data_IF_032439398556
#
_entry.id   IF_032439398556
#
_cell.length_a   1.000
_cell.length_b   1.000
_cell.length_c   1.000
_cell.angle_alpha   90.00
_cell.angle_beta   90.00
_cell.angle_gamma   90.00
#
_symmetry.space_group_name_H-M   'P 1'
#
loop_
_entity.id
_entity.type
_entity.pdbx_description
1 polymer ?
#
# COMPACT_ATOMS: atom_id res chain seq x y z
N UNK A 1 72.96 11.15 2.70
CA UNK A 1 73.16 10.12 2.11
C UNK A 1 72.15 9.84 1.43
N UNK A 2 71.63 9.95 0.06
CA UNK A 2 72.48 9.47 -1.59
C UNK A 2 71.56 8.41 -1.57
N UNK A 3 71.19 7.89 -2.32
CA UNK A 3 70.56 8.55 -3.52
C UNK A 3 69.71 7.76 -4.09
N UNK A 4 68.58 8.25 -4.69
CA UNK A 4 67.70 7.69 -6.09
C UNK A 4 68.73 6.79 -6.97
N UNK A 5 67.55 5.72 -7.77
CA UNK A 5 67.56 5.58 -9.31
C UNK A 5 66.14 4.77 -9.83
N UNK A 6 65.48 4.69 -10.59
CA UNK A 6 65.19 5.06 -11.84
C UNK A 6 65.59 4.07 -12.91
N UNK A 7 64.42 3.81 -13.10
CA UNK A 7 63.94 2.79 -14.65
C UNK A 7 65.01 2.21 -15.73
N UNK A 8 63.86 1.04 -16.25
CA UNK A 8 64.31 0.92 -17.61
C UNK A 8 63.12 0.00 -18.42
N UNK A 9 62.31 0.61 -19.09
CA UNK A 9 61.10 0.42 -20.42
C UNK A 9 61.73 -0.56 -21.58
N UNK A 10 60.89 -0.93 -21.90
CA UNK A 10 60.85 -1.49 -23.69
C UNK A 10 59.52 -1.48 -24.08
N UNK A 11 59.88 -1.21 -24.97
CA UNK A 11 58.97 -0.58 -25.92
C UNK A 11 58.72 -2.09 -27.41
N UNK A 12 58.00 -2.32 -27.64
CA UNK A 12 57.94 -2.78 -29.59
C UNK A 12 56.58 -2.62 -29.76
N UNK A 13 56.34 -1.88 -30.94
CA UNK A 13 55.50 -1.35 -31.61
C UNK A 13 55.57 -2.56 -32.80
N UNK A 14 53.63 -3.12 -33.63
CA UNK A 14 53.58 -2.23 -34.42
C UNK A 14 52.40 -3.66 -35.30
N UNK A 15 51.76 -3.43 -35.49
CA UNK A 15 51.14 -2.51 -37.61
C UNK A 15 49.70 -2.46 -37.49
N UNK A 16 48.90 -1.13 -37.90
CA UNK A 16 47.75 -0.99 -37.93
C UNK A 16 47.46 -1.36 -39.48
N UNK A 17 45.94 -1.99 -39.82
CA UNK A 17 45.46 -1.70 -41.49
C UNK A 17 44.39 -1.08 -41.05
N UNK A 18 43.78 0.02 -41.67
CA UNK A 18 43.07 1.00 -41.89
C UNK A 18 41.87 0.30 -42.76
N UNK A 19 40.76 0.33 -42.21
CA UNK A 19 39.17 0.26 -43.62
C UNK A 19 38.57 1.26 -43.28
N UNK A 20 38.24 2.30 -43.67
CA UNK A 20 36.86 3.02 -43.90
C UNK A 20 35.70 2.88 -43.59
N UNK A 21 34.62 3.72 -43.26
CA UNK A 21 33.23 3.28 -43.49
C UNK A 21 32.40 4.44 -42.60
N UNK A 22 31.49 5.14 -43.71
CA UNK A 22 30.56 6.48 -43.18
C UNK A 22 30.05 6.65 -41.94
N UNK A 23 29.89 7.96 -41.73
CA UNK A 23 29.21 8.29 -40.44
C UNK A 23 27.73 8.28 -40.56
N UNK A 24 27.21 8.44 -39.22
CA UNK A 24 26.04 9.35 -39.08
C UNK A 24 25.83 9.52 -37.61
N UNK A 25 25.79 10.79 -37.43
CA UNK A 25 25.42 11.36 -35.98
C UNK A 25 23.97 10.58 -35.72
N UNK A 26 24.28 9.97 -33.92
CA UNK A 26 23.06 9.71 -33.54
C UNK A 26 22.93 10.61 -32.69
N UNK A 27 22.29 11.94 -33.17
CA UNK A 27 22.04 12.90 -32.18
C UNK A 27 20.58 12.43 -31.18
N UNK A 28 20.98 12.86 -29.73
CA UNK A 28 19.54 12.97 -29.38
C UNK A 28 18.75 12.51 -29.83
N UNK A 29 17.82 11.44 -29.15
CA UNK A 29 16.37 11.07 -29.20
C UNK A 29 16.26 10.72 -27.19
N UNK A 30 15.92 12.59 -26.86
CA UNK A 30 15.09 12.53 -25.65
C UNK A 30 14.15 11.59 -25.85
N UNK A 31 13.84 10.58 -24.85
CA UNK A 31 12.22 10.43 -24.52
C UNK A 31 11.55 11.71 -24.90
N UNK A 32 10.81 11.65 -25.75
CA UNK A 32 9.64 13.20 -25.12
C UNK A 32 8.62 12.92 -24.39
N UNK A 33 9.00 13.52 -23.65
CA UNK A 33 8.03 13.72 -22.59
C UNK A 33 6.58 13.85 -23.21
N UNK A 34 5.87 12.71 -23.23
CA UNK A 34 4.48 12.52 -23.47
C UNK A 34 3.46 13.82 -22.56
N UNK A 35 2.94 14.56 -23.34
CA UNK A 35 2.76 15.76 -23.01
C UNK A 35 1.36 15.75 -21.93
N UNK A 36 1.36 14.41 -21.15
CA UNK A 36 0.38 14.57 -20.24
C UNK A 36 1.08 14.29 -18.83
N UNK A 37 2.73 14.62 -19.13
CA UNK A 37 3.20 15.20 -17.59
C UNK A 37 2.74 15.73 -16.47
N UNK A 38 1.67 16.25 -16.61
CA UNK A 38 1.12 17.10 -15.59
C UNK A 38 0.50 16.34 -14.77
N UNK A 39 0.23 15.38 -14.75
CA UNK A 39 -0.64 13.76 -13.50
C UNK A 39 0.20 12.79 -13.31
N UNK A 40 1.32 12.67 -13.66
CA UNK A 40 2.07 11.88 -13.08
C UNK A 40 3.17 12.55 -12.26
N UNK A 41 3.72 13.25 -12.60
CA UNK A 41 4.78 14.10 -11.26
C UNK A 41 4.15 14.60 -9.96
N UNK A 42 2.85 14.98 -10.17
CA UNK A 42 1.90 15.20 -8.97
C UNK A 42 1.65 14.21 -8.17
N UNK A 43 1.03 13.21 -8.84
CA UNK A 43 0.89 11.89 -7.92
C UNK A 43 1.81 11.32 -6.99
N UNK A 44 3.04 11.38 -7.38
CA UNK A 44 4.18 10.65 -6.88
C UNK A 44 5.07 11.51 -6.05
N UNK A 45 4.53 13.20 -6.20
CA UNK A 45 4.77 14.16 -4.72
C UNK A 45 3.73 13.47 -3.72
N UNK A 46 2.65 12.68 -3.81
CA UNK A 46 1.73 12.86 -2.69
C UNK A 46 2.50 11.43 -1.68
N UNK A 47 2.53 11.43 -0.59
CA UNK A 47 3.09 10.58 0.20
C UNK A 47 2.31 10.21 1.67
N UNK A 48 1.65 9.18 1.69
CA UNK A 48 0.95 8.48 3.08
C UNK A 48 1.99 8.00 3.57
N UNK A 49 2.15 8.57 4.94
CA UNK A 49 3.19 8.47 5.75
C UNK A 49 2.32 7.33 6.97
N UNK A 50 3.01 6.54 7.00
CA UNK A 50 2.99 5.55 8.48
C UNK A 50 4.32 5.89 9.75
N UNK A 51 3.66 6.02 11.04
CA UNK A 51 4.44 5.90 12.11
C UNK A 51 4.08 4.84 12.44
N UNK A 52 5.04 3.41 12.88
CA UNK A 52 4.76 2.62 14.26
C UNK A 52 5.71 2.64 15.00
N UNK A 53 5.59 2.81 16.86
CA UNK A 53 6.49 3.00 17.07
C UNK A 53 6.40 2.24 18.30
N UNK A 54 7.40 1.63 19.16
CA UNK A 54 7.29 0.87 20.66
C UNK A 54 7.12 2.14 21.70
N UNK A 55 6.57 1.55 22.24
CA UNK A 55 6.26 2.65 23.46
C UNK A 55 7.77 3.27 24.27
N UNK A 56 8.24 2.07 24.35
CA UNK A 56 9.89 2.24 24.83
C UNK A 56 10.79 2.57 24.13
N UNK A 57 10.46 2.71 22.75
CA UNK A 57 11.36 2.94 21.63
C UNK A 57 12.46 1.54 20.96
N UNK A 58 12.22 0.98 22.39
CA UNK A 58 12.64 -0.63 21.63
C UNK A 58 11.89 -1.53 22.45
N UNK A 59 11.35 -2.64 21.64
CA UNK A 59 10.85 -3.64 21.88
C UNK A 59 10.45 -5.10 21.23
N UNK A 60 10.32 -6.19 21.90
CA UNK A 60 10.08 -7.16 20.91
C UNK A 60 8.86 -7.10 19.65
N UNK A 61 7.84 -6.38 20.88
CA UNK A 61 6.63 -6.74 20.57
C UNK A 61 5.67 -5.98 19.40
N UNK A 62 6.93 -4.96 18.66
CA UNK A 62 6.17 -4.38 17.68
C UNK A 62 7.13 -5.24 16.81
N UNK A 63 7.68 -6.61 16.90
CA UNK A 63 8.42 -6.79 16.01
C UNK A 63 10.26 -6.29 16.47
N UNK A 64 10.07 -5.84 17.41
CA UNK A 64 11.70 -4.76 16.73
C UNK A 64 11.79 -3.83 16.25
N UNK A 65 10.72 -3.22 15.64
CA UNK A 65 11.14 -2.41 14.66
C UNK A 65 10.71 -1.42 14.75
N UNK A 66 10.65 -0.12 14.75
CA UNK A 66 9.97 1.03 14.34
C UNK A 66 10.16 1.65 13.03
N UNK A 67 9.11 1.85 12.59
CA UNK A 67 8.94 2.44 11.14
C UNK A 67 8.23 3.84 11.09
N UNK A 68 8.99 4.77 10.27
CA UNK A 68 8.57 6.22 10.40
C UNK A 68 8.78 6.94 8.78
N UNK A 69 7.68 6.30 8.14
CA UNK A 69 7.95 6.42 6.37
C UNK A 69 6.65 7.18 5.50
N UNK A 70 7.05 7.47 4.51
CA UNK A 70 6.40 7.81 3.32
C UNK A 70 6.68 7.13 2.56
N UNK A 71 5.33 6.58 2.05
CA UNK A 71 5.02 5.56 0.40
C UNK A 71 4.12 6.66 -0.16
N UNK A 72 4.63 6.95 -1.74
CA UNK A 72 3.82 6.96 -2.56
C UNK A 72 2.16 6.73 -2.61
N UNK A 73 1.61 7.45 -3.72
CA UNK A 73 0.35 7.03 -3.85
C UNK A 73 0.15 5.31 -4.58
N UNK A 74 -0.26 4.34 -4.72
CA UNK A 74 -0.54 2.78 -4.89
C UNK A 74 0.70 2.10 -4.63
N UNK A 75 1.90 2.64 -3.26
CA UNK A 75 2.54 2.09 -2.92
C UNK A 75 2.24 1.22 -1.57
N UNK A 76 2.49 0.36 -0.48
CA UNK A 76 2.66 -0.34 0.50
C UNK A 76 3.72 0.13 1.55
N UNK A 77 3.28 0.44 2.62
CA UNK A 77 3.92 0.83 3.96
C UNK A 77 4.76 -0.42 3.67
N UNK A 78 5.85 -0.34 4.30
CA UNK A 78 6.55 -1.71 5.10
C UNK A 78 5.58 -2.02 6.30
N UNK A 79 5.54 -4.10 6.15
CA UNK A 79 4.71 -4.46 7.47
C UNK A 79 5.19 -4.11 8.37
N UNK A 80 4.13 -4.17 9.04
CA UNK A 80 4.20 -3.77 10.62
C UNK A 80 3.58 -4.96 11.18
N UNK A 81 4.01 -5.58 12.57
CA UNK A 81 3.69 -6.67 13.54
C UNK A 81 3.35 -6.08 14.36
N UNK A 82 1.96 -6.93 14.85
CA UNK A 82 2.03 -6.48 16.58
C UNK A 82 1.72 -7.58 17.81
N UNK A 83 2.80 -7.74 18.38
CA UNK A 83 2.22 -8.80 19.10
C UNK A 83 0.83 -9.29 20.02
N UNK A 84 0.22 -10.26 20.41
CA UNK A 84 -0.71 -10.54 21.12
C UNK A 84 -0.66 -11.55 22.02
N UNK A 85 0.64 -11.82 22.28
CA UNK A 85 1.11 -13.05 23.35
C UNK A 85 1.68 -12.20 24.41
N UNK A 86 1.04 -11.02 25.23
CA UNK A 86 0.95 -10.67 26.68
C UNK A 86 2.08 -10.35 26.78
N UNK A 87 3.29 -9.71 26.01
CA UNK A 87 4.30 -9.20 26.96
C UNK A 87 4.38 -7.39 27.43
N UNK A 88 5.43 -7.19 28.07
CA UNK A 88 4.57 -5.59 28.82
C UNK A 88 5.15 -4.74 27.37
N UNK A 89 4.24 -3.61 27.71
CA UNK A 89 4.17 -2.23 26.55
C UNK A 89 3.40 -2.78 25.53
N UNK A 90 3.54 -1.73 24.49
CA UNK A 90 2.64 -1.72 23.49
C UNK A 90 3.33 -1.04 22.64
N UNK A 91 2.48 -0.35 21.45
CA UNK A 91 3.25 0.13 20.42
C UNK A 91 2.34 1.59 19.45
N UNK A 92 2.69 2.64 19.58
CA UNK A 92 2.48 3.68 18.80
C UNK A 92 2.15 3.54 17.47
N UNK A 93 0.71 4.07 17.34
CA UNK A 93 0.69 4.27 15.56
C UNK A 93 0.27 5.51 15.31
N UNK A 94 0.10 6.10 14.01
CA UNK A 94 -0.24 7.53 14.17
C UNK A 94 -0.05 7.39 12.34
N UNK A 95 -1.12 8.46 11.17
CA UNK A 95 -0.42 8.58 10.15
C UNK A 95 -0.67 10.34 9.72
N UNK A 96 -0.05 10.42 8.36
CA UNK A 96 -0.39 11.54 8.04
C UNK A 96 -0.12 11.66 6.61
N UNK A 97 -0.16 12.69 5.70
CA UNK A 97 -0.79 12.72 4.28
C UNK A 97 0.29 14.31 4.31
N UNK A 98 1.36 13.87 3.24
CA UNK A 98 1.78 14.59 2.33
C UNK A 98 1.58 14.97 1.52
N UNK A 99 0.70 16.01 0.65
CA UNK A 99 0.17 17.07 -0.65
C UNK A 99 0.53 17.84 -0.77
N UNK A 100 1.98 18.28 -1.43
CA UNK A 100 2.58 19.47 -1.43
C UNK A 100 1.19 20.17 -2.61
N UNK A 101 0.75 19.58 -3.71
CA UNK A 101 -0.06 20.13 -4.82
C UNK A 101 -1.21 19.84 -4.32
N UNK A 102 -1.68 19.78 -3.41
CA UNK A 102 -3.44 19.58 -2.79
C UNK A 102 -4.20 18.24 -3.68
N UNK A 103 -3.75 17.52 -4.18
CA UNK A 103 -3.92 16.47 -5.69
C UNK A 103 -4.91 15.65 -4.28
N UNK A 104 -5.19 15.71 -3.35
CA UNK A 104 -5.72 15.00 -2.32
C UNK A 104 -7.02 16.22 -1.63
N UNK A 105 -6.70 17.19 -1.93
CA UNK A 105 -7.64 18.19 -1.19
C UNK A 105 -9.12 17.86 -1.28
N UNK A 106 -9.91 17.74 -0.40
CA UNK A 106 -11.08 17.66 0.51
C UNK A 106 -11.81 16.19 0.85
N UNK A 107 -10.58 15.43 0.61
CA UNK A 107 -9.97 13.91 1.37
C UNK A 107 -10.46 14.51 2.65
N UNK A 108 -11.14 13.40 3.46
CA UNK A 108 -11.17 13.32 4.70
C UNK A 108 -11.19 11.35 5.42
N UNK A 109 -9.90 11.13 5.79
CA UNK A 109 -9.32 10.15 5.93
C UNK A 109 -9.47 10.36 7.79
N UNK A 110 -10.32 8.84 8.05
CA UNK A 110 -10.36 9.02 9.61
C UNK A 110 -10.31 7.53 10.43
N UNK A 111 -9.33 7.32 11.04
CA UNK A 111 -9.39 5.88 12.32
C UNK A 111 -10.11 6.35 13.44
N UNK A 112 -11.04 5.31 13.85
CA UNK A 112 -11.45 5.59 14.77
C UNK A 112 -11.39 4.03 16.13
N UNK A 113 -10.86 4.22 16.90
CA UNK A 113 -9.58 3.47 18.01
C UNK A 113 -10.65 3.07 19.45
N UNK A 114 -10.72 2.25 19.07
CA UNK A 114 -11.46 1.90 20.63
C UNK A 114 -11.47 0.47 21.32
N UNK A 115 -11.88 0.43 22.68
CA UNK A 115 -12.14 -0.57 23.02
C UNK A 115 -13.20 -1.54 22.21
N UNK A 116 -13.20 -3.30 22.50
CA UNK A 116 -13.89 -3.93 21.80
C UNK A 116 -15.53 -3.72 22.26
N UNK A 117 -15.99 -3.17 23.27
CA UNK A 117 -16.93 -3.03 23.94
C UNK A 117 -17.34 -2.15 24.67
N UNK A 118 -16.38 -0.69 23.75
CA UNK A 118 -16.71 0.69 23.94
C UNK A 118 -16.52 1.25 24.76
N UNK A 119 -15.52 1.26 26.08
CA UNK A 119 -14.82 1.51 26.82
C UNK A 119 -13.15 0.92 27.13
N UNK A 120 -12.25 1.48 27.28
CA UNK A 120 -10.86 1.01 27.30
C UNK A 120 -11.04 -0.79 27.87
N UNK A 121 -10.93 -1.12 26.70
CA UNK A 121 -10.43 -2.52 27.12
C UNK A 121 -9.05 -2.76 28.07
N UNK A 122 -10.00 -3.02 29.33
CA UNK A 122 -9.06 -2.89 30.61
C UNK A 122 -7.27 -2.14 30.50
N UNK A 123 -7.41 -0.98 30.16
CA UNK A 123 -5.90 -0.63 29.50
C UNK A 123 -4.98 -0.65 28.68
N UNK A 124 -5.72 -1.47 27.36
CA UNK A 124 -5.35 -2.00 26.55
C UNK A 124 -5.52 -1.42 24.80
N UNK A 125 -6.32 -0.45 25.09
CA UNK A 125 -6.17 0.92 23.71
C UNK A 125 -5.87 1.88 24.66
N UNK A 126 -4.78 2.60 24.53
CA UNK A 126 -4.61 4.18 24.70
C UNK A 126 -4.69 4.89 23.83
N UNK A 127 -5.45 6.36 23.98
CA UNK A 127 -5.60 7.33 23.84
C UNK A 127 -7.01 6.67 22.79
N UNK A 128 -7.89 6.27 23.17
CA UNK A 128 -9.04 5.90 22.41
C UNK A 128 -9.50 7.36 21.92
N UNK A 129 -10.26 7.00 20.83
CA UNK A 129 -10.73 8.34 20.27
C UNK A 129 -11.00 8.32 18.67
N UNK A 130 -11.25 9.16 17.91
CA UNK A 130 -11.25 9.54 16.33
C UNK A 130 -10.66 10.35 15.94
N UNK A 131 -9.59 10.08 14.98
CA UNK A 131 -8.97 10.59 14.78
C UNK A 131 -8.78 11.00 12.63
N UNK A 132 -8.57 12.20 12.42
CA UNK A 132 -8.77 13.11 11.08
C UNK A 132 -7.46 12.56 10.80
N UNK A 133 -6.95 12.17 9.57
CA UNK A 133 -5.85 11.94 9.30
C UNK A 133 -5.44 13.48 8.70
N UNK A 134 -4.66 14.17 8.86
CA UNK A 134 -4.48 15.29 8.10
C UNK A 134 -3.71 15.15 7.07
N UNK A 135 -4.52 16.04 5.80
CA UNK A 135 -3.84 15.97 4.42
C UNK A 135 -3.22 18.12 4.18
N UNK A 136 -2.04 17.89 3.83
CA UNK A 136 -1.76 19.16 3.46
C UNK A 136 -0.27 19.05 2.96
N UNK A 137 -0.05 20.52 2.75
CA UNK A 137 1.25 21.06 1.35
C UNK A 137 2.75 20.50 2.97
N UNK A 138 2.42 20.69 4.09
CA UNK A 138 3.43 20.23 4.98
C UNK A 138 3.06 19.16 5.99
N UNK A 139 3.47 17.74 5.78
CA UNK A 139 3.41 16.73 6.77
C UNK A 139 3.17 17.18 8.30
N UNK A 140 2.02 16.69 8.70
CA UNK A 140 1.33 16.98 9.73
C UNK A 140 0.88 15.61 10.02
N UNK A 141 0.70 14.96 11.53
CA UNK A 141 0.25 14.01 11.96
C UNK A 141 -1.02 13.86 12.86
N UNK A 142 -1.79 12.91 12.72
CA UNK A 142 -2.16 12.53 13.23
C UNK A 142 -2.36 12.42 14.90
N UNK A 143 -2.96 12.61 15.99
CA UNK A 143 -2.39 12.42 17.34
C UNK A 143 -2.57 10.53 16.88
N UNK A 144 -1.32 9.96 18.46
CA UNK A 144 -1.22 8.95 18.16
C UNK A 144 -2.24 7.96 19.07
N UNK A 145 -2.38 6.53 18.90
CA UNK A 145 -3.12 5.64 19.47
C UNK A 145 -1.90 4.77 20.10
N UNK A 146 -2.14 4.21 21.16
CA UNK A 146 -1.26 3.02 21.33
C UNK A 146 -2.32 1.77 21.52
N UNK A 147 -1.25 0.63 21.11
CA UNK A 147 -1.76 -0.56 21.54
C UNK A 147 -1.47 -1.22 22.50
N UNK A 148 -1.54 -1.63 23.83
CA UNK A 148 -0.57 -1.81 24.50
C UNK A 148 -0.92 -3.51 24.67
N UNK A 149 0.03 -4.77 24.63
CA UNK A 149 -0.31 -5.97 24.31
C UNK A 149 -0.09 -6.56 25.45
N UNK A 150 -0.48 -6.56 26.54
CA UNK A 150 -0.38 -7.10 27.34
C UNK A 150 -1.73 -7.57 27.90
N UNK A 151 -1.77 -9.00 28.81
CA UNK A 151 -2.71 -10.10 29.31
C UNK A 151 -4.11 -9.20 29.57
N UNK A 152 -4.07 -7.95 29.94
CA UNK A 152 -5.74 -7.31 29.90
C UNK A 152 -6.36 -8.51 28.76
N UNK A 153 -7.80 -8.66 29.43
CA UNK A 153 -8.67 -9.23 28.32
C UNK A 153 -9.38 -8.06 27.83
N UNK A 154 -9.85 -8.49 26.56
CA UNK A 154 -10.95 -7.33 25.96
C UNK A 154 -9.84 -7.13 24.32
N UNK A 155 -10.18 -6.28 23.82
CA UNK A 155 -9.37 -5.92 22.08
C UNK A 155 -9.73 -4.54 22.15
N UNK A 156 -8.53 -4.33 20.89
CA UNK A 156 -8.85 -2.69 19.89
C UNK A 156 -9.44 -2.95 18.77
N UNK A 157 -10.56 -2.35 18.30
CA UNK A 157 -11.31 -1.83 17.10
C UNK A 157 -10.38 -0.59 16.53
N UNK A 158 -10.36 -1.34 15.00
CA UNK A 158 -9.50 0.13 14.64
C UNK A 158 -10.59 0.01 13.06
N UNK A 159 -11.30 1.02 13.35
CA UNK A 159 -12.37 1.03 11.63
C UNK A 159 -12.30 2.45 11.07
N UNK A 160 -11.53 2.34 10.13
CA UNK A 160 -10.55 2.82 8.90
C UNK A 160 -12.18 3.54 8.22
N UNK A 161 -12.15 5.06 7.83
CA UNK A 161 -13.01 5.60 6.66
C UNK A 161 -12.57 6.63 6.07
N UNK A 162 -13.05 6.63 5.13
CA UNK A 162 -12.73 7.61 4.02
C UNK A 162 -14.03 8.29 3.54
N UNK A 163 -14.10 9.88 3.36
CA UNK A 163 -15.06 11.01 3.02
C UNK A 163 -14.95 11.75 1.75
N UNK A 164 -15.54 12.60 1.84
CA UNK A 164 -15.27 13.66 1.28
C UNK A 164 -14.54 13.81 -0.45
N UNK A 165 -14.50 12.20 -0.27
CA UNK A 165 -13.83 12.05 -1.99
C UNK A 165 -14.76 10.56 -2.18
N UNK A 166 -14.61 10.27 -3.24
CA UNK A 166 -14.92 8.91 -3.63
C UNK A 166 -14.13 8.06 -4.74
N UNK A 167 -13.18 8.85 -5.26
CA UNK A 167 -11.90 8.59 -5.80
C UNK A 167 -10.57 8.41 -5.68
N UNK A 168 -10.78 7.84 -3.94
CA UNK A 168 -9.64 7.63 -3.76
C UNK A 168 -9.52 6.42 -2.58
N UNK A 169 -9.18 5.33 -1.97
CA UNK A 169 -8.97 4.19 -1.63
C UNK A 169 -8.03 3.94 -0.75
N UNK A 170 -7.75 3.48 0.41
CA UNK A 170 -7.59 2.95 1.42
C UNK A 170 -7.31 1.50 1.42
N UNK A 171 -6.33 0.73 0.77
CA UNK A 171 -6.35 -0.76 1.26
C UNK A 171 -5.42 -0.81 2.35
N UNK A 172 -5.85 -2.01 3.04
CA UNK A 172 -5.78 -2.86 4.20
C UNK A 172 -5.58 -4.19 4.33
N UNK A 173 -4.56 -4.67 4.34
CA UNK A 173 -3.50 -5.87 4.76
C UNK A 173 -3.76 -6.31 5.69
N UNK A 174 -4.18 -7.43 6.78
CA UNK A 174 -4.75 -7.47 8.00
C UNK A 174 -4.56 -9.09 8.23
N UNK A 175 -3.73 -9.62 8.35
CA UNK A 175 -2.90 -10.88 8.48
C UNK A 175 -2.81 -11.58 9.82
N UNK A 176 -3.06 -12.74 10.22
CA UNK A 176 -2.61 -13.75 11.12
C UNK A 176 -1.34 -14.10 11.73
N UNK A 177 -1.10 -13.84 12.43
CA UNK A 177 0.52 -14.52 12.55
C UNK A 177 0.45 -16.04 13.38
N UNK A 178 0.45 -16.95 12.59
CA UNK A 178 0.10 -17.94 13.39
C UNK A 178 -1.37 -18.77 13.76
N UNK A 179 -2.62 -17.52 14.75
CA UNK A 179 -4.09 -17.81 15.16
C UNK A 179 -4.32 -16.88 14.52
N UNK A 180 -5.65 -17.12 14.19
CA UNK A 180 -6.69 -16.60 12.92
C UNK A 180 -7.79 -15.72 13.99
N UNK A 181 -7.87 -16.43 15.60
CA UNK A 181 -8.83 -16.17 16.55
C UNK A 181 -8.38 -14.64 16.90
N UNK A 182 -7.04 -14.07 16.87
CA UNK A 182 -6.46 -12.68 17.59
C UNK A 182 -6.65 -11.82 16.49
N UNK A 183 -6.80 -11.85 15.15
CA UNK A 183 -6.61 -11.08 13.90
C UNK A 183 -8.33 -10.84 13.73
N UNK A 184 -9.62 -10.53 13.97
CA UNK A 184 -10.77 -11.00 13.30
C UNK A 184 -10.77 -9.93 12.23
N UNK A 185 -12.09 -10.29 11.70
CA UNK A 185 -11.77 -9.82 10.12
C UNK A 185 -10.44 -9.87 9.20
N UNK A 186 -9.42 -10.68 9.69
CA UNK A 186 -8.36 -10.68 8.72
C UNK A 186 -8.53 -11.00 7.51
N UNK A 187 -7.72 -10.50 6.40
CA UNK A 187 -7.82 -10.61 4.89
C UNK A 187 -7.49 -8.91 4.28
N UNK A 188 -7.51 -8.95 3.03
CA UNK A 188 -7.62 -7.67 2.05
C UNK A 188 -8.80 -7.14 1.97
N UNK A 189 -8.50 -5.77 2.15
CA UNK A 189 -9.59 -5.06 2.33
C UNK A 189 -9.56 -3.91 1.79
N UNK A 190 -10.41 -2.80 1.38
CA UNK A 190 -10.45 -1.61 0.51
C UNK A 190 -11.39 -0.83 1.29
N UNK A 191 -11.07 0.00 1.62
CA UNK A 191 -11.67 1.11 2.30
C UNK A 191 -12.66 2.37 1.38
N UNK A 192 -13.32 2.27 0.83
CA UNK A 192 -13.90 3.52 0.26
C UNK A 192 -14.90 4.35 1.09
N UNK A 193 -15.64 5.73 0.57
CA UNK A 193 -16.20 6.39 0.99
C UNK A 193 -17.29 5.93 1.31
N UNK A 194 -17.69 4.24 0.91
CA UNK A 194 -19.34 3.97 1.11
C UNK A 194 -18.90 3.00 1.68
N UNK A 195 -18.19 2.22 2.32
CA UNK A 195 -17.50 1.05 3.13
C UNK A 195 -16.57 1.37 3.87
N UNK A 196 -16.22 1.37 5.30
CA UNK A 196 -15.96 1.93 5.94
C UNK A 196 -15.32 0.67 6.37
N UNK A 197 -14.05 0.00 7.10
CA UNK A 197 -13.56 -0.80 7.30
C UNK A 197 -13.05 -1.23 8.57
N UNK A 198 -13.76 -1.86 9.44
CA UNK A 198 -13.16 -2.47 11.40
C UNK A 198 -12.32 -3.91 11.18
N UNK A 199 -10.95 -3.41 12.02
CA UNK A 199 -10.54 -4.53 12.45
C UNK A 199 -10.49 -4.49 13.62
N UNK A 200 -10.16 -5.78 14.21
CA UNK A 200 -10.23 -6.53 16.21
C UNK A 200 -9.13 -6.95 15.90
N UNK A 201 -8.32 -6.54 16.76
CA UNK A 201 -7.30 -6.85 17.99
C UNK A 201 -7.50 -7.11 18.59
N UNK A 202 -7.73 -8.59 19.33
CA UNK A 202 -8.45 -9.31 20.13
C UNK A 202 -6.68 -9.92 20.90
N UNK A 203 -7.08 -9.30 22.33
CA UNK A 203 -5.74 -9.88 23.10
C UNK A 203 -6.14 -10.52 24.24
N UNK A 204 -6.00 -11.52 24.07
CA UNK A 204 -6.66 -12.52 24.81
C UNK A 204 -4.97 -13.63 25.15
N UNK A 205 -4.09 -12.81 25.28
CA UNK A 205 -2.44 -13.91 25.79
C UNK A 205 -2.46 -15.44 24.96
N UNK A 206 -2.88 -15.46 23.49
CA UNK A 206 -2.64 -16.25 22.54
C UNK A 206 -1.05 -15.59 22.19
N UNK A 207 -0.88 -17.08 21.69
CA UNK A 207 0.70 -16.88 21.19
C UNK A 207 0.52 -16.30 19.95
N UNK A 208 1.00 -15.40 19.17
CA UNK A 208 0.93 -15.22 17.87
C UNK A 208 0.77 -13.58 17.57
N UNK A 209 0.29 -12.83 16.38
CA UNK A 209 0.44 -11.49 16.53
C UNK A 209 -0.78 -11.28 15.03
N UNK A 210 -0.80 -10.03 14.83
CA UNK A 210 -1.53 -9.50 13.90
C UNK A 210 -0.46 -8.41 12.89
N UNK A 211 -0.68 -8.70 11.63
CA UNK A 211 0.11 -7.86 10.28
C UNK A 211 -0.83 -6.80 10.25
N UNK A 212 -0.20 -5.70 9.58
CA UNK A 212 -0.85 -4.53 9.06
C UNK A 212 0.36 -3.85 8.30
N UNK A 213 -0.29 -3.74 6.59
CA UNK A 213 0.10 -2.76 5.72
C UNK A 213 -0.73 -2.42 5.05
N UNK A 214 -0.50 -1.03 4.78
CA UNK A 214 -1.52 0.15 4.23
C UNK A 214 -1.04 0.35 2.98
N UNK A 215 -2.01 1.07 1.85
CA UNK A 215 -1.43 1.57 0.53
C UNK A 215 -2.42 2.63 0.57
N UNK A 216 -2.19 3.71 0.37
CA UNK A 216 -3.52 5.06 -0.13
C UNK A 216 -3.05 4.55 -1.52
N UNK A 217 -4.48 5.05 -2.51
CA UNK A 217 -4.51 5.32 -3.55
C UNK A 217 -5.50 5.79 -4.45
N UNK A 218 -5.33 6.65 -5.42
CA UNK A 218 -6.34 7.14 -6.08
C UNK A 218 -6.75 5.96 -6.95
N UNK A 219 -8.57 6.09 -7.60
CA UNK A 219 -9.02 5.12 -7.79
C UNK A 219 -9.36 5.96 -9.08
N UNK A 220 -8.04 5.83 -10.18
CA UNK A 220 -8.34 6.53 -11.99
C UNK A 220 -9.01 5.80 -12.42
N UNK A 221 -10.37 6.27 -13.30
CA UNK A 221 -10.58 5.82 -14.25
C UNK A 221 -9.45 5.96 -15.75
N UNK A 222 -9.36 4.86 -16.74
CA UNK A 222 -8.46 5.15 -17.80
C UNK A 222 -7.14 4.54 -17.69
N UNK A 223 -7.10 3.76 -16.64
CA UNK A 223 -5.94 2.87 -16.66
C UNK A 223 -6.16 1.11 -17.06
N UNK A 224 -6.86 1.09 -17.84
CA UNK A 224 -7.48 -0.05 -18.29
C UNK A 224 -7.55 -1.66 -17.02
N UNK A 225 -7.60 -1.19 -15.48
CA UNK A 225 -7.47 -2.34 -14.80
C UNK A 225 -9.02 -1.61 -13.38
N UNK A 226 -9.71 -3.12 -13.13
CA UNK A 226 -10.82 -2.46 -12.60
C UNK A 226 -10.00 -2.85 -10.99
N UNK A 227 -9.54 -2.23 -10.40
CA UNK A 227 -9.31 -2.19 -8.78
C UNK A 227 -10.84 -2.38 -7.65
N UNK A 228 -10.32 -3.22 -6.76
CA UNK A 228 -10.97 -3.19 -6.18
C UNK A 228 -11.94 -1.94 -5.63
N UNK A 229 -13.21 -1.43 -5.63
CA UNK A 229 -14.11 -0.43 -5.03
C UNK A 229 -14.23 0.69 -6.49
N UNK A 230 -13.38 0.67 -7.14
CA UNK A 230 -13.46 1.54 -8.46
C UNK A 230 -15.10 1.09 -8.88
N UNK A 231 -15.41 2.27 -9.62
CA UNK A 231 -16.71 2.19 -9.98
C UNK A 231 -16.48 2.69 -11.76
N UNK A 232 -16.03 2.70 -12.36
CA UNK A 232 -15.04 3.33 -13.65
C UNK A 232 -15.93 2.54 -14.50
N UNK A 233 -17.07 2.53 -15.43
CA UNK A 233 -17.90 1.93 -16.93
C UNK A 233 -16.17 0.99 -17.76
N UNK A 234 -15.39 2.91 -18.00
CA UNK A 234 -14.02 2.06 -19.21
C UNK A 234 -13.43 1.04 -18.42
N UNK A 235 -13.09 0.98 -17.11
CA UNK A 235 -11.71 -0.20 -16.58
C UNK A 235 -12.73 -1.16 -16.47
N UNK A 236 -13.62 -1.12 -15.58
CA UNK A 236 -14.78 -1.88 -15.15
C UNK A 236 -15.58 -2.72 -15.87
N UNK A 237 -15.71 -2.95 -17.38
CA UNK A 237 -16.26 -2.75 -18.54
C UNK A 237 -15.39 -3.08 -19.47
N UNK A 238 -14.65 -4.21 -19.94
CA UNK A 238 -13.91 -4.38 -20.50
C UNK A 238 -14.10 -5.24 -21.59
N UNK A 239 -15.63 -5.30 -22.14
CA UNK A 239 -16.22 -6.01 -23.05
C UNK A 239 -15.37 -6.51 -24.31
N UNK A 240 -15.10 -7.80 -24.62
CA UNK A 240 -14.47 -8.09 -25.79
C UNK A 240 -13.26 -8.64 -25.44
N UNK A 241 -12.71 -8.84 -24.19
CA UNK A 241 -11.31 -9.06 -24.13
C UNK A 241 -11.36 -11.01 -23.86
N UNK A 242 -12.57 -11.53 -23.87
CA UNK A 242 -12.54 -12.72 -24.04
C UNK A 242 -12.94 -13.34 -22.31
N UNK A 243 -12.85 -12.56 -20.91
CA UNK A 243 -12.73 -12.75 -19.83
C UNK A 243 -13.66 -12.33 -19.65
N UNK A 244 -14.26 -12.76 -18.72
CA UNK A 244 -15.81 -12.29 -17.81
C UNK A 244 -14.87 -12.34 -16.59
N UNK A 245 -14.69 -10.83 -16.23
CA UNK A 245 -14.39 -10.46 -14.92
C UNK A 245 -14.99 -9.69 -14.17
N UNK A 246 -14.69 -8.52 -13.03
CA UNK A 246 -15.04 -7.28 -12.32
C UNK A 246 -16.48 -7.23 -12.65
N UNK A 247 -16.62 -6.02 -13.00
CA UNK A 247 -18.20 -5.76 -12.60
C UNK A 247 -19.42 -6.62 -14.08
N UNK A 248 -18.23 -7.15 -15.15
CA UNK A 248 -18.77 -8.05 -16.11
C UNK A 248 -20.25 -9.25 -16.05
N UNK A 249 -21.11 -9.00 -16.76
CA UNK A 249 -21.96 -10.20 -16.66
C UNK A 249 -22.93 -10.15 -18.07
N UNK A 250 -23.80 -11.29 -18.13
CA UNK A 250 -24.14 -11.73 -19.03
C UNK A 250 -25.21 -10.10 -19.71
N UNK A 251 -25.44 -9.14 -19.02
CA UNK A 251 -25.89 -8.16 -19.35
C UNK A 251 -25.57 -7.01 -20.12
N UNK A 252 -24.49 -6.49 -19.12
CA UNK A 252 -23.75 -5.57 -19.70
C UNK A 252 -22.33 -6.43 -20.43
N UNK A 253 -21.95 -7.16 -20.44
CA UNK A 253 -21.03 -7.90 -21.13
C UNK A 253 -21.49 -9.43 -21.92
N UNK A 254 -22.13 -9.08 -22.54
CA UNK A 254 -22.74 -10.57 -23.04
C UNK A 254 -21.74 -11.63 -23.81
N UNK A 255 -20.59 -10.49 -24.58
CA UNK A 255 -20.01 -11.33 -25.38
C UNK A 255 -18.86 -12.01 -24.57
N UNK A 256 -18.49 -11.88 -23.23
CA UNK A 256 -17.58 -12.65 -22.35
C UNK A 256 -18.02 -13.09 -21.59
N UNK A 257 -19.13 -12.56 -20.94
CA UNK A 257 -20.23 -13.38 -19.78
C UNK A 257 -21.04 -13.78 -20.14
N UNK A 258 -21.75 -14.26 -21.83
CA UNK A 258 -22.63 -15.07 -21.81
C UNK A 258 -22.38 -16.59 -21.73
N UNK A 259 -23.01 -17.75 -21.26
CA UNK A 259 -22.89 -19.19 -21.10
C UNK A 259 -22.54 -19.58 -22.68
N UNK A 260 -21.62 -20.20 -22.92
CA UNK A 260 -21.23 -20.40 -24.16
C UNK A 260 -21.95 -21.69 -24.58
N UNK A 261 -22.72 -21.25 -25.77
CA UNK A 261 -24.00 -22.13 -26.67
C UNK A 261 -23.07 -23.48 -26.82
N UNK A 262 -23.20 -24.49 -26.62
CA UNK A 262 -22.69 -25.55 -27.34
C UNK A 262 -22.40 -25.80 -28.57
N UNK A 263 -21.05 -25.47 -29.49
CA UNK A 263 -20.67 -25.46 -30.61
C UNK A 263 -20.28 -24.30 -31.00
N UNK A 264 -19.84 -23.28 -30.19
CA UNK A 264 -18.06 -22.40 -30.48
C UNK A 264 -17.47 -22.53 -29.22
N UNK A 265 -16.00 -22.48 -29.52
CA UNK A 265 -15.13 -21.98 -28.70
C UNK A 265 -14.78 -20.73 -28.17
N UNK A 266 -15.35 -20.73 -26.93
CA UNK A 266 -14.76 -19.62 -26.28
C UNK A 266 -13.20 -19.93 -25.66
N UNK A 267 -12.56 -19.28 -26.23
CA UNK A 267 -11.01 -19.96 -26.21
C UNK A 267 -10.91 -18.98 -24.77
N UNK A 268 -10.74 -19.94 -24.24
CA UNK A 268 -10.00 -20.25 -22.31
C UNK A 268 -11.01 -19.45 -21.41
N UNK A 269 -12.04 -20.15 -21.25
CA UNK A 269 -11.96 -20.39 -19.76
C UNK A 269 -11.35 -21.20 -19.19
N UNK A 270 -10.64 -21.33 -17.85
CA UNK A 270 -9.74 -22.18 -17.19
C UNK A 270 -10.96 -22.98 -16.36
N UNK A 271 -11.20 -24.23 -16.78
CA UNK A 271 -11.40 -24.96 -15.88
C UNK A 271 -11.27 -24.90 -14.58
N UNK A 272 -12.42 -24.57 -13.62
CA UNK A 272 -11.97 -24.46 -12.08
C UNK A 272 -11.98 -26.22 -11.98
N UNK A 273 -11.07 -26.69 -11.29
CA UNK A 273 -10.94 -27.93 -10.42
C UNK A 273 -12.11 -28.52 -9.39
N UNK A 274 -11.88 -29.83 -9.23
CA UNK A 274 -13.54 -30.27 -9.20
C UNK A 274 -14.70 -29.84 -7.87
#
# INVERSE_FOLDING_TARGET
MFKNYITHAAMLATAAVLTTGCGTDIQEESPEADTLSTRSDALESVQFWHDFRAYSGVSPECNGFNVSEGRGLGQWTSQVRLDTDSRPQGCWQKFGIHDPYGELSGLALTVSFYGNSGSTSNGQCDNPGTYAIPVGPVLSWAGPWGIDTTDAHGGCVQTFSVSGRSDVALDVRFDADRHNGQCQNAGMHTVTAFNPVSLTLEMDNRYGGCYQTFRLRKMTCGDNICEAGETCPADCTQCGDGICRGSENRFNCPEDCSPVIPGECAIFCPPEFP
#
